data_IF_652476636235
#
_entry.id   IF_652476636235
#
_cell.length_a   1.000
_cell.length_b   1.000
_cell.length_c   1.000
_cell.angle_alpha   90.00
_cell.angle_beta   90.00
_cell.angle_gamma   90.00
#
_symmetry.space_group_name_H-M   'P 1'
#
loop_
_entity.id
_entity.type
_entity.pdbx_description
1 polymer ?
#
# COMPACT_ATOMS: atom_id res chain seq x y z
N UNK A 1 -20.93 -10.66 18.49
CA UNK A 1 -20.56 -10.82 17.69
C UNK A 1 -20.67 -10.73 16.02
N UNK A 2 -20.21 -9.77 15.70
CA UNK A 2 -20.37 -9.63 14.19
C UNK A 2 -19.27 -8.55 14.06
N UNK A 3 -18.04 -9.33 13.06
CA UNK A 3 -16.79 -8.39 12.28
C UNK A 3 -18.15 -7.92 11.33
N UNK A 4 -17.43 -6.49 11.68
CA UNK A 4 -17.64 -5.29 10.67
C UNK A 4 -16.47 -5.14 9.98
N UNK A 5 -16.61 -5.72 8.60
CA UNK A 5 -15.43 -5.62 7.11
C UNK A 5 -15.09 -4.44 8.06
N UNK A 6 -13.85 -3.97 8.44
CA UNK A 6 -13.50 -2.58 8.07
C UNK A 6 -13.32 -1.95 6.94
N UNK A 7 -13.26 -0.97 6.90
CA UNK A 7 -13.24 -0.22 5.56
C UNK A 7 -11.56 -0.14 5.54
N UNK A 8 -10.92 0.24 4.54
CA UNK A 8 -9.40 0.77 4.58
C UNK A 8 -8.62 1.13 5.36
N UNK A 9 -7.80 0.25 6.54
CA UNK A 9 -7.20 0.83 7.71
C UNK A 9 -6.41 2.43 7.25
N UNK A 10 -7.29 3.30 7.61
CA UNK A 10 -6.89 4.95 7.40
C UNK A 10 -5.36 4.77 8.04
N UNK A 11 -5.50 4.62 9.03
CA UNK A 11 -3.73 4.78 9.84
C UNK A 11 -2.71 4.10 9.09
N UNK A 12 -2.81 3.00 8.47
CA UNK A 12 -1.72 2.30 7.91
C UNK A 12 -1.42 3.58 6.60
N UNK A 13 -2.32 4.00 5.68
CA UNK A 13 -2.01 4.93 4.84
C UNK A 13 -1.35 6.00 5.29
N UNK A 14 -1.52 6.76 6.45
CA UNK A 14 -1.15 7.83 7.29
C UNK A 14 0.35 7.34 7.96
N UNK A 15 0.79 6.17 8.34
CA UNK A 15 2.09 5.81 8.95
C UNK A 15 2.75 5.72 7.67
N UNK A 16 2.59 4.95 6.62
CA UNK A 16 3.24 4.73 5.44
C UNK A 16 3.25 6.22 4.85
N UNK A 17 2.96 6.80 4.63
CA UNK A 17 2.98 8.40 4.46
C UNK A 17 4.35 9.01 4.90
N UNK A 18 4.44 8.82 5.87
CA UNK A 18 5.03 9.08 6.75
C UNK A 18 6.32 8.62 7.06
N UNK A 19 6.54 7.33 6.54
CA UNK A 19 7.51 6.63 6.14
C UNK A 19 8.35 6.86 4.98
N UNK A 20 7.73 6.40 3.76
CA UNK A 20 7.97 7.28 3.00
C UNK A 20 7.39 8.58 1.98
N UNK A 21 8.33 9.38 2.31
CA UNK A 21 8.12 11.05 2.10
C UNK A 21 8.44 11.29 1.32
N UNK A 22 8.83 10.29 0.04
CA UNK A 22 9.22 10.87 -1.17
C UNK A 22 8.34 10.21 -2.62
N UNK A 23 7.60 9.33 -1.66
CA UNK A 23 6.29 8.91 -2.39
C UNK A 23 5.08 9.55 -2.24
N UNK A 24 4.26 10.29 -3.26
CA UNK A 24 2.86 10.78 -2.86
C UNK A 24 2.11 10.36 -2.35
N UNK A 25 1.38 10.59 -1.16
CA UNK A 25 0.39 10.17 -0.07
C UNK A 25 -0.86 9.98 -0.64
N UNK A 26 -1.26 10.07 -1.95
CA UNK A 26 -1.81 9.39 -2.95
C UNK A 26 -1.56 8.11 -3.65
N UNK A 27 -0.46 7.99 -4.10
CA UNK A 27 0.34 6.45 -4.39
C UNK A 27 0.29 5.66 -2.97
N UNK A 28 0.56 6.21 -1.67
CA UNK A 28 0.69 5.54 -0.61
C UNK A 28 -0.89 4.97 -0.16
N UNK A 29 -1.94 6.19 -0.24
CA UNK A 29 -3.31 5.75 -0.16
C UNK A 29 -3.95 4.83 -1.00
N UNK A 30 -3.85 4.75 -2.31
CA UNK A 30 -4.15 3.90 -3.27
C UNK A 30 -3.64 2.37 -3.36
N UNK A 31 -1.95 2.24 -3.24
CA UNK A 31 -1.43 1.58 -2.71
C UNK A 31 -1.99 0.32 -1.49
N UNK A 32 -2.72 0.99 -0.53
CA UNK A 32 -3.50 0.03 0.53
C UNK A 32 -4.28 -0.22 0.19
N UNK A 33 -5.56 0.85 -0.05
CA UNK A 33 -6.39 0.35 -1.08
C UNK A 33 -6.53 -1.11 -1.81
N UNK A 34 -5.44 -0.98 -2.88
CA UNK A 34 -5.46 -2.16 -3.83
C UNK A 34 -5.16 -3.18 -3.16
N UNK A 35 -4.18 -3.31 -2.07
CA UNK A 35 -3.75 -4.47 -1.02
C UNK A 35 -4.85 -4.95 -0.27
N UNK A 36 -5.57 -4.23 0.03
CA UNK A 36 -6.95 -4.42 0.80
C UNK A 36 -7.76 -5.03 -0.04
N UNK A 37 -8.24 -4.44 -1.43
CA UNK A 37 -8.94 -5.47 -1.85
C UNK A 37 -8.50 -6.56 -2.56
N UNK A 38 -7.07 -6.61 -3.11
CA UNK A 38 -7.00 -7.88 -3.39
C UNK A 38 -6.76 -8.82 -2.15
N UNK A 39 -6.45 -8.63 -1.18
CA UNK A 39 -6.34 -9.20 -0.20
C UNK A 39 -8.09 -10.13 0.09
N UNK A 40 -8.64 -9.35 -0.03
CA UNK A 40 -10.12 -9.43 0.78
C UNK A 40 -10.74 -10.64 -0.79
N UNK A 41 -10.09 -10.08 -2.33
CA UNK A 41 -10.59 -10.94 -3.22
C UNK A 41 -9.98 -12.42 -2.88
N UNK A 42 -8.74 -12.73 -2.58
CA UNK A 42 -8.31 -13.83 -2.51
C UNK A 42 -8.53 -14.71 -1.44
N UNK A 43 -9.42 -14.00 -0.02
CA UNK A 43 -10.27 -14.41 0.87
C UNK A 43 -9.36 -14.91 2.02
N UNK A 44 -7.92 -14.07 1.81
CA UNK A 44 -7.04 -13.87 2.87
C UNK A 44 -7.55 -13.00 4.13
N UNK A 45 -7.23 -13.98 5.11
CA UNK A 45 -7.24 -12.98 6.33
C UNK A 45 -6.78 -11.48 6.30
N UNK A 46 -7.34 -10.52 6.24
CA UNK A 46 -7.11 -9.02 5.81
C UNK A 46 -7.13 -8.61 7.11
N UNK A 47 -5.74 -9.03 7.96
CA UNK A 47 -5.05 -7.93 9.07
C UNK A 47 -4.63 -6.66 8.77
N UNK A 48 -4.45 -5.93 9.53
CA UNK A 48 -3.92 -4.34 9.24
C UNK A 48 -2.00 -4.50 9.04
N UNK A 49 -2.28 -5.66 9.83
CA UNK A 49 -0.42 -6.05 9.56
C UNK A 49 0.04 -6.56 8.40
N UNK A 50 -0.67 -7.64 7.83
CA UNK A 50 -0.42 -8.33 6.89
C UNK A 50 -0.64 -7.03 5.46
N UNK A 51 -1.62 -6.18 5.36
CA UNK A 51 -1.75 -4.86 4.66
C UNK A 51 -0.95 -3.87 4.43
N UNK A 52 -0.03 -3.63 5.93
CA UNK A 52 0.65 -2.33 6.26
C UNK A 52 2.20 -3.68 5.44
N UNK A 53 2.20 -4.65 5.64
CA UNK A 53 3.34 -5.40 5.44
C UNK A 53 3.70 -5.45 3.75
N UNK A 54 2.75 -5.93 3.40
CA UNK A 54 2.55 -6.01 1.42
C UNK A 54 2.39 -4.88 1.14
N UNK A 55 2.02 -3.40 1.59
CA UNK A 55 1.92 -2.48 0.97
C UNK A 55 3.61 -1.53 1.35
N UNK A 56 4.21 -2.02 2.45
CA UNK A 56 5.40 -1.32 2.67
C UNK A 56 6.70 -2.00 1.57
N UNK A 57 6.58 -3.36 1.58
CA UNK A 57 7.16 -4.13 0.23
C UNK A 57 7.02 -3.39 -1.27
N UNK A 58 5.61 -3.10 -1.35
CA UNK A 58 4.78 -2.89 -2.82
C UNK A 58 5.71 -0.86 -3.04
N UNK A 59 5.62 -0.41 -1.78
CA UNK A 59 6.17 0.95 -1.66
C UNK A 59 7.57 0.93 -1.67
N UNK A 60 8.32 0.31 -1.20
CA UNK A 60 10.23 0.49 -1.58
C UNK A 60 10.52 -0.29 -3.12
N UNK A 61 9.70 -1.17 -3.88
CA UNK A 61 9.83 -1.07 -5.06
C UNK A 61 9.56 0.04 -5.86
N UNK A 62 8.13 0.67 -5.39
CA UNK A 62 8.36 2.16 -5.86
C UNK A 62 9.37 3.13 -5.88
N UNK A 63 10.20 3.07 -4.71
CA UNK A 63 10.28 4.04 -4.46
C UNK A 63 12.47 3.79 -5.04
N UNK A 64 12.61 2.75 -4.61
CA UNK A 64 14.18 2.41 -5.63
C UNK A 64 13.75 2.36 -7.01
N UNK A 65 12.49 2.00 -7.60
CA UNK A 65 12.32 2.15 -9.11
C UNK A 65 12.86 3.67 -9.51
N UNK A 66 14.40 3.76 -10.03
CA UNK A 66 14.76 4.89 -10.70
C UNK A 66 13.74 4.66 -12.02
N UNK A 67 12.78 5.56 -12.31
CA UNK A 67 12.20 5.56 -13.97
C UNK A 67 13.46 5.37 -14.99
N UNK A 68 13.69 4.41 -15.64
CA UNK A 68 14.40 3.74 -16.84
C UNK A 68 13.94 4.79 -17.77
N UNK A 69 14.41 6.16 -17.65
CA UNK A 69 14.18 6.78 -19.10
C UNK A 69 15.49 6.63 -20.22
N UNK A 70 15.40 6.00 -20.88
CA UNK A 70 16.18 5.60 -21.56
C UNK A 70 16.20 6.74 -22.51
N UNK A 71 17.73 6.96 -22.99
CA UNK A 71 18.27 8.45 -23.52
C UNK A 71 17.43 8.20 -25.01
N UNK A 72 16.45 8.88 -25.46
CA UNK A 72 16.23 9.28 -27.26
C UNK A 72 17.21 9.51 -27.96
N UNK A 73 18.46 8.82 -27.78
CA UNK A 73 19.20 9.17 -28.94
C UNK A 73 18.92 8.77 -30.39
#
# INVERSE_FOLDING_TARGET
MRSRAAGPPGHVSERLSHEFVTVPAETVDRCVEDVWACAAHLGVDVTTAVVERIARERLLAVAGSAPLVAPRG
#
